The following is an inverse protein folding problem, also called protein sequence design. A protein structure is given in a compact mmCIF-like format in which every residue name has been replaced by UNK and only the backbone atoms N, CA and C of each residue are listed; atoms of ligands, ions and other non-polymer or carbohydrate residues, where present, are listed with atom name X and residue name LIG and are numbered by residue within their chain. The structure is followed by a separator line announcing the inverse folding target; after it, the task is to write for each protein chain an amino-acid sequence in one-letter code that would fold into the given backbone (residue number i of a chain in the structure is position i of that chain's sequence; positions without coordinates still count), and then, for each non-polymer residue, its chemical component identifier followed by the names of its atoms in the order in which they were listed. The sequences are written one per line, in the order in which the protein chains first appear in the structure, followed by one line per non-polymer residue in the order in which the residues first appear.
data_IF_148174949618
#
_entry.id   IF_148174949618
#
_cell.length_a   1.000
_cell.length_b   1.000
_cell.length_c   1.000
_cell.angle_alpha   90.00
_cell.angle_beta   90.00
_cell.angle_gamma   90.00
#
_symmetry.space_group_name_H-M   'P 1'
#
loop_
_entity.id
_entity.type
_entity.pdbx_description
1 polymer ?
#
# COMPACT_ATOMS: atom_id res chain seq x y z
N UNK A 1 -5.33 -13.25 15.90
CA UNK A 1 -5.54 -12.51 14.64
C UNK A 1 -5.11 -13.76 13.45
N UNK A 2 -4.00 -13.44 13.38
CA UNK A 2 -3.65 -14.55 12.64
C UNK A 2 -3.04 -16.20 12.38
N UNK A 3 -3.23 -16.01 13.89
CA UNK A 3 -2.93 -17.43 14.22
C UNK A 3 -3.81 -18.49 14.09
N UNK A 4 -3.28 -19.88 13.50
CA UNK A 4 -4.37 -20.65 13.00
C UNK A 4 -4.84 -20.75 11.77
N UNK A 5 -4.71 -19.55 10.61
CA UNK A 5 -4.46 -18.92 9.35
C UNK A 5 -3.59 -19.16 8.80
N UNK A 6 -4.05 -19.27 7.40
CA UNK A 6 -3.52 -19.69 6.09
C UNK A 6 -3.57 -18.38 5.34
N UNK A 7 -2.72 -17.32 5.29
CA UNK A 7 -2.47 -16.16 4.82
C UNK A 7 -1.98 -16.63 3.02
N UNK A 8 -2.33 -15.96 2.17
CA UNK A 8 -1.69 -15.93 0.76
C UNK A 8 -1.31 -13.89 0.68
N UNK A 9 -0.38 -13.55 0.31
CA UNK A 9 0.08 -12.72 -0.31
C UNK A 9 0.49 -12.75 -1.33
N UNK A 10 0.21 -11.89 -2.74
CA UNK A 10 0.38 -11.65 -4.08
C UNK A 10 1.40 -10.68 -3.91
N UNK A 11 2.19 -10.53 -4.79
CA UNK A 11 3.67 -9.54 -4.56
C UNK A 11 4.41 -9.72 -3.66
N UNK A 12 4.32 -10.81 -2.99
CA UNK A 12 5.07 -11.43 -1.81
C UNK A 12 6.65 -10.90 -1.48
N UNK A 13 7.04 -11.25 -2.86
CA UNK A 13 8.87 -10.92 -3.01
C UNK A 13 8.70 -9.47 -3.17
N UNK A 14 7.81 -8.27 -3.09
CA UNK A 14 7.96 -7.05 -3.00
C UNK A 14 8.58 -6.36 -1.64
N UNK A 15 8.41 -5.03 -1.38
CA UNK A 15 9.04 -4.72 -0.06
C UNK A 15 8.57 -4.43 0.81
N UNK A 16 6.83 -4.46 0.67
CA UNK A 16 5.34 -4.70 1.48
C UNK A 16 5.61 -5.99 1.57
N UNK A 17 5.46 -6.80 0.78
CA UNK A 17 5.93 -8.34 1.19
C UNK A 17 6.50 -9.19 1.86
N UNK A 18 7.59 -8.61 1.54
CA UNK A 18 9.32 -9.05 2.76
C UNK A 18 8.31 -8.08 4.11
N UNK A 19 8.30 -7.24 4.51
CA UNK A 19 7.70 -6.49 5.29
C UNK A 19 6.66 -7.28 6.22
N UNK A 20 5.74 -7.59 5.48
CA UNK A 20 4.43 -8.33 6.04
C UNK A 20 4.84 -9.56 6.27
N UNK A 21 5.52 -10.73 5.52
CA UNK A 21 5.92 -11.50 6.32
C UNK A 21 7.00 -11.68 7.17
N UNK A 22 7.97 -10.72 7.60
CA UNK A 22 8.86 -10.65 8.77
C UNK A 22 7.73 -10.19 9.78
N UNK A 23 6.90 -9.32 9.73
CA UNK A 23 6.09 -8.85 11.08
C UNK A 23 5.00 -10.29 11.12
N UNK A 24 4.67 -10.67 10.38
CA UNK A 24 3.68 -11.99 10.79
C UNK A 24 4.37 -12.90 11.52
N UNK A 25 5.60 -13.26 11.00
CA UNK A 25 6.54 -14.23 11.63
C UNK A 25 7.21 -13.91 13.04
N UNK A 26 7.43 -13.09 13.12
CA UNK A 26 7.42 -12.06 14.43
C UNK A 26 6.35 -12.42 15.22
N UNK A 27 4.92 -11.55 15.43
CA UNK A 27 3.89 -11.25 16.16
C UNK A 27 2.57 -12.41 16.24
N UNK A 28 3.11 -13.38 15.21
CA UNK A 28 1.64 -14.42 15.04
C UNK A 28 2.74 -15.99 14.81
N UNK A 29 3.38 -16.85 15.74
CA UNK A 29 4.01 -17.33 15.63
C UNK A 29 2.99 -18.84 15.41
N UNK A 30 2.00 -18.90 15.38
CA UNK A 30 1.25 -19.99 15.34
C UNK A 30 0.57 -19.84 14.24
N UNK A 31 0.76 -18.89 13.10
CA UNK A 31 -0.17 -18.84 11.49
C UNK A 31 -0.09 -19.69 11.18
N UNK A 32 -0.41 -20.74 10.80
CA UNK A 32 -0.55 -22.09 9.92
C UNK A 32 -0.06 -22.76 8.68
N UNK A 33 -0.07 -21.00 7.89
CA UNK A 33 0.61 -21.28 6.78
C UNK A 33 0.84 -19.68 6.21
N UNK A 34 1.96 -19.47 5.49
CA UNK A 34 1.77 -17.75 4.78
C UNK A 34 2.33 -18.36 3.11
N UNK A 35 1.52 -17.77 2.34
CA UNK A 35 1.71 -18.11 0.89
C UNK A 35 2.23 -16.55 0.34
N UNK A 36 3.58 -17.19 0.00
CA UNK A 36 4.31 -15.72 -0.91
C UNK A 36 4.12 -16.16 -2.47
N UNK A 37 2.91 -15.28 -3.01
CA UNK A 37 2.59 -15.43 -4.79
C UNK A 37 3.23 -14.56 -4.97
N UNK A 38 4.16 -14.52 -6.38
CA UNK A 38 5.16 -13.39 -7.21
C UNK A 38 5.60 -14.72 -7.99
N UNK A 39 5.78 -13.49 -9.20
CA UNK A 39 6.23 -14.24 -10.71
C UNK A 39 8.11 -14.02 -10.34
N UNK A 40 8.37 -13.86 -9.32
CA UNK A 40 9.67 -13.44 -9.69
C UNK A 40 10.90 -14.69 -8.50
N UNK A 41 11.01 -16.00 -9.47
CA UNK A 41 11.83 -17.02 -8.98
C UNK A 41 12.92 -16.61 -8.13
N UNK A 42 13.65 -15.65 -8.47
CA UNK A 42 14.86 -15.27 -8.14
C UNK A 42 15.01 -14.85 -6.58
N UNK A 43 13.85 -13.76 -6.46
CA UNK A 43 13.83 -12.74 -5.37
C UNK A 43 12.77 -13.69 -4.36
N UNK A 44 12.27 -15.04 -4.90
CA UNK A 44 11.36 -16.06 -4.08
C UNK A 44 12.94 -16.88 -3.73
N UNK A 45 13.55 -17.18 -4.09
CA UNK A 45 14.78 -18.37 -3.73
C UNK A 45 15.87 -17.43 -2.93
N UNK A 46 15.67 -16.01 -3.51
CA UNK A 46 16.62 -15.00 -1.91
C UNK A 46 15.95 -14.84 -0.40
N UNK A 47 14.56 -14.92 -1.00
CA UNK A 47 13.75 -14.92 0.15
C UNK A 47 13.76 -16.49 1.20
N UNK A 48 13.90 -17.43 0.19
CA UNK A 48 14.21 -18.48 1.17
C UNK A 48 15.43 -19.16 1.95
N UNK A 49 16.24 -18.28 1.22
CA UNK A 49 17.73 -18.10 1.82
C UNK A 49 17.64 -17.18 3.30
N UNK A 50 16.76 -16.58 3.27
CA UNK A 50 16.59 -15.57 4.56
C UNK A 50 15.86 -16.80 5.27
N UNK A 51 14.45 -16.65 5.15
CA UNK A 51 13.69 -17.69 5.66
C UNK A 51 14.02 -19.14 5.57
N UNK A 52 15.13 -19.89 5.78
CA UNK A 52 15.38 -22.00 5.77
C UNK A 52 13.78 -22.70 6.01
N UNK A 53 13.70 -23.25 5.41
CA UNK A 53 12.18 -24.43 5.62
C UNK A 53 12.80 -25.31 6.76
N UNK A 54 13.42 -25.49 7.58
CA UNK A 54 14.29 -26.01 8.61
C UNK A 54 13.34 -24.77 9.68
N UNK A 55 13.56 -23.66 10.20
CA UNK A 55 12.97 -22.56 10.65
C UNK A 55 11.68 -22.34 10.68
N UNK A 56 11.23 -21.80 9.44
CA UNK A 56 10.30 -21.53 9.57
C UNK A 56 8.71 -22.43 8.69
N UNK A 57 9.06 -23.95 8.89
CA UNK A 57 7.76 -24.58 7.94
C UNK A 57 6.45 -24.17 7.10
N UNK A 58 6.05 -23.04 8.08
CA UNK A 58 4.64 -22.43 7.70
C UNK A 58 5.31 -21.78 6.49
N UNK A 59 6.10 -21.15 5.55
CA UNK A 59 6.49 -20.42 4.51
C UNK A 59 5.92 -21.56 3.24
N UNK A 60 5.45 -20.82 2.66
CA UNK A 60 4.76 -21.73 0.89
C UNK A 60 5.47 -20.93 -0.07
N UNK A 61 5.97 -20.82 -0.92
CA UNK A 61 6.56 -20.11 -2.23
C UNK A 61 6.06 -20.90 -3.61
N UNK A 62 4.86 -19.80 -4.11
CA UNK A 62 4.37 -20.24 -5.11
C UNK A 62 4.86 -19.35 -6.17
N UNK A 63 4.80 -19.73 -7.40
CA UNK A 63 5.15 -18.65 -8.49
C UNK A 63 3.95 -19.00 -9.11
N UNK A 64 3.55 -17.39 -9.55
CA UNK A 64 2.30 -17.44 -10.35
C UNK A 64 2.18 -15.89 -10.82
N UNK A 65 1.28 -15.48 -11.22
CA UNK A 65 1.04 -13.98 -11.97
C UNK A 65 -0.34 -13.98 -11.34
N UNK A 66 -1.11 -12.60 -11.26
CA UNK A 66 -2.37 -12.55 -10.67
C UNK A 66 -3.43 -12.64 -12.05
N UNK A 67 -2.45 -12.12 -12.96
CA UNK A 67 -3.01 -12.45 -14.38
C UNK A 67 -3.49 -13.61 -14.91
N UNK A 68 -3.01 -14.45 -13.97
CA UNK A 68 -3.40 -16.32 -14.28
C UNK A 68 -4.86 -16.87 -13.24
N UNK A 69 -6.01 -16.70 -13.41
CA UNK A 69 -6.95 -16.73 -12.80
C UNK A 69 -6.98 -18.66 -12.07
N UNK A 70 -6.40 -19.29 -13.14
CA UNK A 70 -6.54 -20.61 -13.01
C UNK A 70 -5.51 -21.08 -11.60
N UNK A 71 -4.12 -20.59 -11.95
CA UNK A 71 -2.91 -20.57 -11.25
C UNK A 71 -3.46 -19.74 -9.61
N UNK A 72 -3.97 -18.86 -9.97
CA UNK A 72 -4.37 -18.00 -8.54
C UNK A 72 -5.50 -18.89 -7.55
N UNK A 73 -6.56 -19.37 -8.67
CA UNK A 73 -7.95 -19.96 -7.83
C UNK A 73 -6.68 -21.34 -6.94
N UNK A 74 -5.55 -22.28 -7.62
CA UNK A 74 -5.59 -22.99 -7.09
C UNK A 74 -4.56 -22.73 -5.69
N UNK A 75 -3.74 -21.54 -5.91
CA UNK A 75 -3.26 -20.93 -4.71
C UNK A 75 -3.74 -20.58 -3.61
N UNK A 76 -5.49 -20.04 -3.94
CA UNK A 76 -5.97 -20.11 -3.00
C UNK A 76 -6.84 -21.29 -1.91
N UNK A 77 -6.97 -22.44 -2.54
CA UNK A 77 -7.43 -23.58 -1.96
C UNK A 77 -7.62 -23.64 -0.75
N UNK A 78 -8.31 -23.42 0.66
CA UNK A 78 -7.75 -23.25 1.75
C UNK A 78 -7.11 -22.30 2.90
N UNK A 79 -7.07 -21.00 2.04
CA UNK A 79 -6.37 -19.74 2.31
C UNK A 79 -8.01 -18.97 3.08
N UNK A 80 -7.55 -18.19 4.20
CA UNK A 80 -8.49 -17.98 5.04
C UNK A 80 -8.16 -16.33 4.83
N UNK A 81 -7.26 -16.06 4.86
CA UNK A 81 -6.87 -14.15 4.20
C UNK A 81 -5.55 -14.10 3.05
N UNK A 82 -6.44 -13.20 2.18
CA UNK A 82 -5.56 -12.55 1.13
C UNK A 82 -5.15 -11.40 1.15
N UNK A 83 -3.67 -11.11 1.11
CA UNK A 83 -3.51 -9.40 0.81
C UNK A 83 -2.92 -9.43 -0.18
N UNK A 84 -3.62 -8.48 -1.41
CA UNK A 84 -3.16 -8.00 -2.57
C UNK A 84 -2.03 -6.91 -2.64
N UNK A 85 -1.03 -7.40 -3.11
CA UNK A 85 -0.03 -6.06 -2.89
C UNK A 85 0.40 -6.26 -4.10
N UNK A 86 0.59 -7.14 -5.32
CA UNK A 86 0.77 -7.36 -6.59
C UNK A 86 0.37 -5.97 -7.52
N UNK A 87 1.41 -5.35 -8.04
CA UNK A 87 0.77 -4.31 -8.60
C UNK A 87 1.67 -3.50 -9.59
N UNK A 88 1.72 -3.15 -11.00
CA UNK A 88 2.52 -2.17 -11.66
C UNK A 88 2.48 -0.94 -10.88
N UNK A 89 3.44 -0.27 -10.28
CA UNK A 89 3.57 0.90 -9.74
C UNK A 89 4.39 2.23 -10.52
N UNK A 90 5.32 2.27 -11.29
CA UNK A 90 6.21 2.87 -11.87
C UNK A 90 5.15 3.69 -13.03
N UNK A 91 5.23 5.28 -12.57
CA UNK A 91 4.14 5.97 -13.52
C UNK A 91 4.72 5.87 -15.17
N UNK A 92 6.11 6.18 -15.00
CA UNK A 92 6.85 6.39 -16.48
C UNK A 92 6.53 4.78 -17.42
N UNK A 93 6.45 3.69 -16.54
CA UNK A 93 6.67 2.73 -16.78
C UNK A 93 4.80 2.11 -17.38
N UNK A 94 3.85 2.32 -16.12
CA UNK A 94 2.69 2.63 -16.62
C UNK A 94 2.14 3.37 -17.94
N UNK A 95 2.64 4.51 -18.20
CA UNK A 95 2.54 5.31 -19.14
C UNK A 95 2.62 4.56 -20.59
N UNK A 96 4.00 4.00 -20.69
CA UNK A 96 4.71 3.62 -21.53
C UNK A 96 4.05 2.14 -21.94
N UNK A 97 3.67 0.98 -21.09
CA UNK A 97 3.44 -0.09 -20.75
C UNK A 97 2.06 -0.31 -20.40
N UNK A 98 0.83 0.43 -21.38
CA UNK A 98 -0.45 0.92 -20.73
C UNK A 98 -1.21 -0.71 -20.44
N UNK A 99 -1.37 -1.34 -21.60
CA UNK A 99 -2.16 -2.59 -21.32
C UNK A 99 -1.62 -3.64 -20.68
N UNK A 100 -0.56 -3.53 -20.21
CA UNK A 100 0.14 -4.50 -19.04
C UNK A 100 0.19 -4.10 -17.69
N UNK A 101 -0.10 -3.14 -17.21
CA UNK A 101 -0.91 -1.80 -16.26
C UNK A 101 -2.45 -2.14 -16.14
N UNK A 102 -2.93 -1.96 -17.22
CA UNK A 102 -4.36 -2.81 -17.08
C UNK A 102 -5.01 -4.00 -16.88
N UNK A 103 -3.86 -5.04 -17.32
CA UNK A 103 -3.76 -6.53 -17.19
C UNK A 103 -3.40 -6.99 -15.57
N UNK A 104 -2.22 -6.28 -15.26
CA UNK A 104 -1.59 -6.34 -14.04
C UNK A 104 -2.64 -5.72 -12.78
N UNK A 105 -2.85 -4.15 -13.12
CA UNK A 105 -3.77 -3.48 -11.85
C UNK A 105 -5.07 -4.29 -11.74
N UNK A 106 -5.91 -4.09 -12.71
CA UNK A 106 -7.45 -4.19 -13.20
C UNK A 106 -7.72 -5.69 -13.13
N UNK A 107 -7.23 -6.23 -14.04
CA UNK A 107 -7.85 -7.82 -14.84
C UNK A 107 -6.86 -8.38 -13.14
N UNK A 108 -5.80 -7.97 -12.82
CA UNK A 108 -5.42 -9.12 -11.66
C UNK A 108 -6.24 -9.05 -10.51
N UNK A 109 -6.45 -7.55 -9.96
CA UNK A 109 -7.68 -7.47 -9.04
C UNK A 109 -8.71 -8.04 -9.55
N UNK A 110 -9.41 -8.57 -10.30
CA UNK A 110 -10.72 -9.06 -10.82
C UNK A 110 -10.46 -10.29 -10.68
N UNK A 111 -9.29 -10.83 -10.78
CA UNK A 111 -8.79 -12.60 -10.80
C UNK A 111 -8.56 -13.02 -9.09
N UNK A 112 -8.61 -12.16 -8.19
CA UNK A 112 -8.14 -12.04 -7.04
C UNK A 112 -9.49 -11.98 -6.46
N UNK A 113 -10.63 -11.25 -6.96
CA UNK A 113 -11.81 -11.18 -6.59
C UNK A 113 -12.39 -13.00 -6.67
N UNK A 114 -12.11 -12.83 -7.86
CA UNK A 114 -13.03 -14.34 -8.05
C UNK A 114 -12.37 -15.19 -7.83
N UNK A 115 -11.38 -15.49 -7.61
CA UNK A 115 -10.39 -16.96 -6.92
C UNK A 115 -10.97 -16.76 -5.39
N UNK A 116 -11.19 -15.65 -4.73
CA UNK A 116 -11.43 -15.40 -3.17
C UNK A 116 -12.70 -15.97 -3.47
N UNK A 117 -13.50 -15.86 -3.91
CA UNK A 117 -14.96 -16.08 -4.16
C UNK A 117 -14.90 -17.61 -4.63
N UNK A 118 -14.65 -18.12 -5.41
CA UNK A 118 -14.51 -19.62 -5.63
C UNK A 118 -14.25 -20.18 -4.46
N UNK A 119 -12.53 -19.89 -3.65
CA UNK A 119 -12.10 -20.80 -2.75
C UNK A 119 -12.82 -20.40 -1.22
N UNK A 120 -13.71 -19.26 -1.11
CA UNK A 120 -14.52 -18.91 -0.29
C UNK A 120 -13.42 -18.30 1.21
N UNK A 121 -12.86 -17.51 0.71
CA UNK A 121 -11.84 -17.13 1.28
C UNK A 121 -12.36 -15.81 2.72
N UNK A 122 -11.78 -15.71 3.29
CA UNK A 122 -12.94 -15.28 4.10
C UNK A 122 -12.63 -13.69 4.66
N UNK A 123 -11.02 -13.20 4.34
CA UNK A 123 -10.83 -11.42 4.30
C UNK A 123 -9.84 -11.42 3.15
N UNK A 124 -10.39 -10.50 2.33
CA UNK A 124 -9.27 -10.20 1.13
C UNK A 124 -9.09 -7.84 1.97
N UNK A 125 -7.75 -8.12 2.02
CA UNK A 125 -6.99 -6.38 2.04
C UNK A 125 -6.59 -6.60 0.54
N UNK A 126 -6.83 -5.28 0.01
CA UNK A 126 -5.74 -4.93 -1.38
C UNK A 126 -5.24 -3.56 -0.90
N UNK A 127 -4.02 -3.47 -1.36
CA UNK A 127 -3.31 -2.18 -0.72
C UNK A 127 -3.44 -1.29 -2.38
N UNK A 128 -3.80 -0.15 -1.98
CA UNK A 128 -3.92 0.89 -3.14
C UNK A 128 -2.98 2.21 -2.50
N UNK A 129 -3.23 3.02 -2.89
CA UNK A 129 -1.88 4.41 -3.29
C UNK A 129 -2.80 5.93 -3.35
N UNK A 130 -2.20 6.81 -3.17
CA UNK A 130 -2.46 8.53 -2.66
C UNK A 130 -2.90 8.18 -4.09
N UNK A 131 -2.37 8.51 -5.01
CA UNK A 131 -2.59 8.57 -6.57
C UNK A 131 -3.69 7.83 -6.86
N UNK A 132 -4.32 7.05 -6.59
CA UNK A 132 -5.47 6.26 -6.94
C UNK A 132 -6.98 7.53 -6.43
N UNK A 133 -6.40 8.45 -5.65
CA UNK A 133 -7.45 9.41 -5.43
C UNK A 133 -6.86 10.71 -6.14
N UNK A 134 -8.34 11.02 -7.05
CA UNK A 134 -7.93 12.15 -8.49
C UNK A 134 -7.12 11.83 -9.09
N UNK A 135 -7.25 10.84 -9.80
CA UNK A 135 -5.74 10.51 -10.63
C UNK A 135 -5.81 11.35 -11.74
N UNK A 136 -4.16 11.50 -12.10
CA UNK A 136 -3.60 12.40 -13.22
C UNK A 136 -2.92 11.25 -14.31
N UNK A 137 -2.51 10.40 -13.52
CA UNK A 137 -2.24 9.14 -14.49
C UNK A 137 -2.64 7.64 -14.76
N UNK A 138 -2.09 6.99 -15.51
CA UNK A 138 -2.57 5.55 -15.92
C UNK A 138 -2.89 4.62 -14.40
N UNK A 139 -1.48 4.52 -13.95
CA UNK A 139 -1.45 4.21 -12.47
C UNK A 139 -2.18 4.54 -11.78
N UNK A 140 -2.50 5.60 -10.94
CA UNK A 140 -3.48 6.07 -10.53
C UNK A 140 -4.96 5.52 -11.09
N UNK A 141 -4.95 5.65 -11.76
CA UNK A 141 -6.53 5.42 -12.41
C UNK A 141 -6.92 3.66 -12.53
N UNK A 142 -5.44 2.92 -12.97
CA UNK A 142 -5.92 1.35 -12.42
C UNK A 142 -6.01 0.97 -11.30
N UNK A 143 -5.45 1.98 -10.13
CA UNK A 143 -5.12 1.47 -8.47
C UNK A 143 -7.26 2.43 -8.34
N UNK A 144 -7.63 3.12 -8.89
CA UNK A 144 -8.71 3.39 -9.08
C UNK A 144 -10.08 2.51 -8.94
N UNK A 145 -9.68 2.04 -10.14
CA UNK A 145 -10.60 0.90 -10.78
C UNK A 145 -10.21 -0.49 -9.80
N UNK A 146 -9.17 -0.42 -9.31
CA UNK A 146 -9.09 -1.37 -8.45
C UNK A 146 -9.75 -1.71 -7.14
N UNK A 147 -9.37 -0.33 -6.67
CA UNK A 147 -9.91 -0.17 -5.18
C UNK A 147 -11.73 -0.25 -5.33
N UNK A 148 -12.39 0.40 -6.55
CA UNK A 148 -13.90 0.59 -6.98
C UNK A 148 -14.04 -1.22 -7.05
N UNK A 149 -13.22 -1.99 -7.71
CA UNK A 149 -14.03 -3.29 -7.75
C UNK A 149 -13.53 -4.24 -6.49
N UNK A 150 -12.67 -4.11 -5.45
CA UNK A 150 -12.49 -4.84 -4.12
C UNK A 150 -13.77 -3.66 -3.53
N UNK A 151 -14.14 -2.68 -3.58
CA UNK A 151 -15.03 -2.36 -2.45
C UNK A 151 -16.73 -2.80 -3.06
N UNK A 152 -16.69 -2.42 -4.20
CA UNK A 152 -18.15 -3.41 -4.64
C UNK A 152 -17.78 -5.21 -5.20
N UNK A 153 -16.91 -5.96 -4.74
CA UNK A 153 -16.91 -7.47 -4.56
C UNK A 153 -17.84 -6.99 -3.51
N UNK A 154 -18.02 -6.95 -2.35
CA UNK A 154 -19.00 -6.97 -1.29
C UNK A 154 -20.48 -7.39 -1.99
N UNK A 155 -21.13 -6.74 -2.94
CA UNK A 155 -22.50 -6.65 -3.40
C UNK A 155 -22.70 -7.82 -4.11
N UNK A 156 -21.73 -8.56 -4.17
CA UNK A 156 -21.61 -9.98 -5.30
C UNK A 156 -21.20 -11.36 -4.80
N UNK A 157 -21.03 -11.16 -3.52
CA UNK A 157 -20.23 -12.18 -2.76
C UNK A 157 -21.82 -13.33 -2.21
N UNK A 158 -22.86 -12.74 -2.40
CA UNK A 158 -24.43 -13.80 -2.51
C UNK A 158 -24.35 -14.20 -0.78
N UNK A 159 -24.58 -15.44 -0.34
CA UNK A 159 -24.57 -15.58 1.32
C UNK A 159 -23.09 -16.15 1.91
N UNK A 160 -22.06 -16.24 0.83
CA UNK A 160 -20.76 -15.85 1.45
C UNK A 160 -19.97 -15.27 2.05
N UNK A 161 -19.84 -15.92 3.44
CA UNK A 161 -18.85 -15.03 4.59
C UNK A 161 -17.49 -14.50 4.17
N UNK A 162 -17.62 -13.92 3.67
CA UNK A 162 -16.15 -12.98 2.92
C UNK A 162 -16.34 -11.65 2.94
N UNK A 163 -15.36 -11.11 3.50
CA UNK A 163 -14.98 -9.17 3.29
C UNK A 163 -14.01 -8.46 2.46
N UNK A 164 -14.07 -7.46 1.60
CA UNK A 164 -13.13 -6.94 0.57
C UNK A 164 -12.98 -5.71 1.26
N UNK A 165 -11.63 -5.42 1.71
CA UNK A 165 -11.72 -4.25 1.86
C UNK A 165 -10.38 -3.72 1.20
N UNK A 166 -9.89 -2.20 1.49
CA UNK A 166 -8.47 -1.44 0.63
C UNK A 166 -8.12 -0.86 2.01
N UNK A 167 -6.61 -1.10 1.40
CA UNK A 167 -5.80 0.24 2.15
C UNK A 167 -5.01 1.49 1.63
N UNK A 168 -5.41 2.34 1.57
CA UNK A 168 -4.68 3.58 0.88
C UNK A 168 -3.81 3.92 1.71
N UNK A 169 -2.51 4.53 1.39
CA UNK A 169 -1.75 5.09 1.58
C UNK A 169 -0.78 5.95 0.61
N UNK A 170 0.16 6.82 1.15
CA UNK A 170 0.95 7.38 0.81
C UNK A 170 2.56 6.99 0.26
N UNK A 171 3.57 7.79 0.25
CA UNK A 171 4.78 6.92 -0.49
C UNK A 171 5.66 6.35 0.96
N UNK A 172 5.71 5.33 0.51
CA UNK A 172 6.29 4.48 1.39
C UNK A 172 8.09 4.74 1.70
N UNK A 173 8.57 4.78 2.84
CA UNK A 173 9.93 5.37 3.19
C UNK A 173 10.80 3.97 2.73
N UNK A 174 11.66 4.81 1.51
CA UNK A 174 13.14 4.03 1.69
C UNK A 174 12.82 2.25 0.60
N UNK A 175 11.15 2.83 0.01
CA UNK A 175 10.74 1.92 -1.04
C UNK A 175 11.57 1.60 -2.26
N UNK A 176 12.05 1.08 -3.41
CA UNK A 176 12.46 0.68 -4.47
C UNK A 176 12.14 1.58 -5.17
N UNK A 177 12.97 2.76 -5.89
CA UNK A 177 12.72 3.70 -6.82
C UNK A 177 12.22 4.76 -5.95
N UNK A 178 12.25 5.21 -4.65
CA UNK A 178 12.13 6.55 -4.18
C UNK A 178 12.78 7.33 -4.08
N UNK A 179 12.61 8.71 -3.81
CA UNK A 179 13.50 9.69 -3.67
C UNK A 179 14.70 9.66 -2.51
N UNK A 180 14.06 8.37 -1.30
CA UNK A 180 15.53 8.98 -0.23
C UNK A 180 16.88 8.01 -1.06
N UNK A 181 16.00 6.04 -2.06
CA UNK A 181 17.12 5.81 -2.46
C UNK A 181 17.68 6.65 -3.52
N UNK A 182 17.22 7.52 -4.25
CA UNK A 182 17.65 8.14 -5.45
C UNK A 182 18.64 9.14 -4.86
N UNK A 183 18.46 10.10 -3.80
CA UNK A 183 19.32 11.15 -3.17
C UNK A 183 20.45 10.36 -2.64
N UNK A 184 20.06 9.59 -2.10
CA UNK A 184 21.54 8.78 -0.87
C UNK A 184 22.21 8.21 -2.38
N UNK A 185 21.65 7.49 -3.11
CA UNK A 185 22.49 7.09 -4.05
C UNK A 185 23.54 8.66 -5.22
N UNK A 186 23.05 9.43 -5.39
CA UNK A 186 23.53 10.33 -6.00
C UNK A 186 24.73 10.87 -5.30
N UNK A 187 24.72 11.42 -3.90
CA UNK A 187 24.70 11.43 -3.20
C UNK A 187 26.44 10.84 -2.79
N UNK A 188 26.39 9.31 -2.78
CA UNK A 188 27.68 8.34 -2.38
C UNK A 188 28.13 8.45 -4.07
N UNK A 189 27.26 8.92 -5.29
CA UNK A 189 28.18 8.72 -6.37
C UNK A 189 28.93 9.92 -6.69
N UNK A 190 28.92 10.96 -5.84
CA UNK A 190 29.11 12.32 -5.60
C UNK A 190 28.91 13.34 -6.68
N UNK A 191 27.77 13.32 -6.99
CA UNK A 191 26.64 14.37 -7.19
C UNK A 191 27.27 15.51 -6.51
N UNK A 192 27.28 16.77 -7.78
CA UNK A 192 27.35 18.20 -7.14
C UNK A 192 26.11 19.08 -6.94
N UNK A 193 24.72 18.06 -7.04
CA UNK A 193 23.59 18.63 -7.01
C UNK A 193 22.78 17.73 -6.83
N UNK A 194 21.35 18.09 -6.30
CA UNK A 194 20.29 17.56 -6.23
C UNK A 194 19.45 17.88 -6.85
N UNK A 195 18.82 17.23 -7.85
CA UNK A 195 17.26 17.62 -8.41
C UNK A 195 16.37 17.25 -7.76
N UNK A 196 15.49 18.54 -7.97
CA UNK A 196 14.51 18.79 -6.67
C UNK A 196 13.12 18.70 -8.00
N UNK A 197 12.41 18.47 -8.19
CA UNK A 197 11.52 18.26 -9.20
C UNK A 197 10.68 19.76 -9.26
N UNK A 198 10.31 20.23 -7.91
CA UNK A 198 9.39 21.50 -7.22
C UNK A 198 9.57 21.77 -6.34
N UNK A 199 10.07 22.73 -5.86
CA UNK A 199 10.40 23.31 -4.47
C UNK A 199 9.24 23.33 -3.26
N UNK A 200 8.02 23.06 -3.72
CA UNK A 200 6.70 23.25 -3.18
C UNK A 200 6.26 21.94 -3.33
N UNK A 201 6.42 20.87 -4.41
CA UNK A 201 6.06 19.80 -4.00
C UNK A 201 5.97 18.83 -2.58
N UNK A 202 4.83 18.59 -2.36
CA UNK A 202 4.92 18.03 -0.82
C UNK A 202 4.60 16.19 -1.48
N UNK A 203 4.78 15.68 0.23
CA UNK A 203 4.23 14.31 -0.22
C UNK A 203 3.87 13.10 1.10
N UNK A 204 3.13 12.45 1.05
CA UNK A 204 3.12 11.70 2.82
C UNK A 204 4.25 10.61 2.54
N UNK A 205 4.50 10.12 4.00
CA UNK A 205 5.31 9.45 4.33
C UNK A 205 4.93 8.13 5.45
N UNK A 206 4.78 7.49 4.97
CA UNK A 206 4.37 6.18 5.84
C UNK A 206 5.91 4.75 5.65
N UNK A 207 6.04 4.31 6.96
CA UNK A 207 7.33 3.23 7.19
C UNK A 207 6.34 1.94 6.83
N UNK A 208 6.93 0.68 5.89
CA UNK A 208 7.19 -0.41 6.19
C UNK A 208 5.72 -1.18 6.99
N UNK A 209 6.45 -0.71 8.27
CA UNK A 209 5.91 -1.13 9.60
C UNK A 209 4.50 -0.89 9.66
N UNK A 210 4.06 0.56 9.93
CA UNK A 210 3.06 1.31 9.68
C UNK A 210 2.23 0.82 8.65
N UNK A 211 2.69 0.69 6.98
CA UNK A 211 2.01 -0.11 6.38
C UNK A 211 0.98 -1.48 6.46
N UNK A 212 1.97 -2.17 7.59
CA UNK A 212 1.87 -3.48 7.89
C UNK A 212 0.84 -3.42 8.99
N UNK A 213 0.55 -2.81 9.75
CA UNK A 213 0.33 -2.47 11.04
C UNK A 213 -0.80 -2.09 10.61
N UNK A 214 -1.24 -1.08 9.98
CA UNK A 214 -2.61 -0.87 8.58
C UNK A 214 -3.81 -1.58 8.01
N UNK A 215 -2.83 -2.81 7.76
CA UNK A 215 -3.32 -3.75 7.04
C UNK A 215 -4.11 -4.90 8.06
N UNK A 216 -3.16 -5.16 8.86
CA UNK A 216 -3.75 -5.91 9.97
C UNK A 216 -5.20 -5.07 10.73
N UNK A 217 -5.21 -3.38 11.12
CA UNK A 217 -6.42 -3.37 11.69
C UNK A 217 -7.23 -3.62 10.63
N UNK A 218 -7.28 -3.23 9.12
CA UNK A 218 -8.22 -3.19 8.53
C UNK A 218 -9.13 -4.93 8.74
N UNK A 219 -8.26 -5.75 8.86
CA UNK A 219 -8.12 -7.39 8.49
C UNK A 219 -9.25 -7.39 10.15
N UNK A 220 -8.69 -6.72 10.97
CA UNK A 220 -9.32 -7.25 12.14
C UNK A 220 -10.80 -6.16 12.74
N UNK A 221 -11.30 -5.27 11.85
CA UNK A 221 -11.85 -4.34 12.00
C UNK A 221 -13.03 -4.29 10.22
N UNK A 222 -13.00 -4.82 9.80
CA UNK A 222 -13.70 -4.20 8.37
C UNK A 222 -14.94 -4.59 8.36
N UNK A 223 -15.94 -4.32 7.87
CA UNK A 223 -17.29 -4.99 7.88
C UNK A 223 -17.62 -5.22 6.09
N UNK A 224 -16.74 -4.61 5.18
CA UNK A 224 -16.45 -5.17 4.07
C UNK A 224 -16.97 -4.09 2.93
N UNK A 225 -16.04 -3.23 1.87
CA UNK A 225 -16.17 -2.33 0.92
C UNK A 225 -15.48 -0.89 1.88
N UNK A 226 -14.87 -1.14 2.94
CA UNK A 226 -14.16 0.36 3.07
C UNK A 226 -13.02 0.53 2.60
N UNK A 227 -12.29 1.89 2.75
CA UNK A 227 -11.45 2.51 1.87
C UNK A 227 -10.47 3.05 3.48
N UNK A 228 -9.49 2.19 3.89
CA UNK A 228 -8.57 2.60 5.51
C UNK A 228 -7.84 3.74 4.82
N UNK A 229 -7.60 4.84 5.66
CA UNK A 229 -6.52 5.68 5.18
C UNK A 229 -5.67 6.11 6.23
N UNK A 230 -4.44 5.88 6.47
CA UNK A 230 -3.95 6.70 8.29
C UNK A 230 -3.39 8.12 7.44
N UNK A 231 -3.72 8.34 9.28
CA UNK A 231 -3.38 10.01 9.44
C UNK A 231 -1.80 9.86 9.73
N UNK A 232 -1.03 10.28 8.75
CA UNK A 232 0.44 10.16 8.79
C UNK A 232 1.32 11.64 8.18
N UNK A 233 2.44 11.61 8.63
CA UNK A 233 2.89 13.14 8.25
C UNK A 233 2.96 13.33 6.96
N UNK A 234 3.13 14.48 6.52
CA UNK A 234 3.72 15.07 5.26
C UNK A 234 5.52 15.53 5.05
N UNK A 235 6.17 15.70 3.79
CA UNK A 235 7.17 16.35 4.14
C UNK A 235 7.06 17.12 2.58
N UNK A 236 7.86 17.88 2.67
CA UNK A 236 8.45 18.38 1.74
C UNK A 236 9.54 17.94 0.66
N UNK A 237 9.78 17.82 -0.64
CA UNK A 237 11.15 16.89 -1.37
C UNK A 237 12.40 17.94 -0.99
N UNK A 238 12.18 18.72 -0.89
CA UNK A 238 13.42 19.56 -0.45
C UNK A 238 14.06 19.26 0.96
N UNK A 239 13.14 18.89 1.42
CA UNK A 239 13.32 18.78 3.46
C UNK A 239 14.37 17.44 2.92
N UNK A 240 13.84 16.19 1.92
CA UNK A 240 14.43 15.01 2.12
C UNK A 240 15.95 14.84 1.63
N UNK A 241 15.86 16.18 0.51
CA UNK A 241 17.52 16.45 -0.07
C UNK A 241 18.26 16.94 1.05
N UNK A 242 17.72 18.07 1.98
CA UNK A 242 18.41 18.87 3.36
C UNK A 242 19.00 17.11 4.05
N UNK A 243 18.05 16.46 4.33
CA UNK A 243 18.24 15.54 5.24
C UNK A 243 19.36 14.65 5.37
N UNK A 244 19.76 14.48 3.87
CA UNK A 244 20.55 13.47 3.00
C UNK A 244 21.87 14.13 3.10
N UNK A 245 21.72 15.63 1.93
CA UNK A 245 23.12 16.26 2.30
C UNK A 245 23.26 17.65 1.53
N UNK A 246 22.69 17.95 3.13
CA UNK A 246 22.25 19.19 3.37
C UNK A 246 23.49 20.56 2.82
N UNK A 247 24.68 19.96 2.58
CA UNK A 247 25.81 21.05 1.86
C UNK A 247 25.80 20.26 0.26
N UNK A 248 24.73 19.83 -0.46
CA UNK A 248 24.92 19.75 -1.47
C UNK A 248 23.79 20.93 -1.88
N UNK A 249 24.29 21.58 -3.45
CA UNK A 249 22.73 22.49 -3.86
C UNK A 249 22.07 21.98 -4.42
N UNK A 250 20.34 22.60 -4.10
CA UNK A 250 19.38 21.79 -4.30
C UNK A 250 19.04 22.50 -6.25
N UNK A 251 18.71 21.58 -7.20
CA UNK A 251 18.16 22.24 -8.70
C UNK A 251 17.01 21.64 -9.18
N UNK A 252 15.80 22.69 -8.98
CA UNK A 252 14.70 22.41 -9.81
C UNK A 252 14.69 22.59 -10.65
N UNK A 253 14.46 20.80 -11.27
CA UNK A 253 14.29 20.51 -13.06
C UNK A 253 13.36 20.43 -13.47
N UNK A 254 11.87 20.57 -12.37
CA UNK A 254 10.58 20.71 -12.96
C UNK A 254 10.12 19.04 -12.98
N UNK A 255 8.62 19.59 -12.73
CA UNK A 255 7.72 19.00 -12.66
C UNK A 255 7.31 17.82 -13.80
N UNK A 256 7.41 16.28 -13.66
CA UNK A 256 7.63 15.59 -14.83
C UNK A 256 6.09 14.78 -15.14
N UNK A 257 5.46 14.60 -16.14
CA UNK A 257 4.60 14.31 -16.89
C UNK A 257 3.47 13.46 -15.76
N UNK A 258 2.70 13.31 -15.48
CA UNK A 258 1.74 12.46 -14.76
C UNK A 258 2.09 12.94 -13.06
N UNK A 259 3.02 13.84 -12.45
CA UNK A 259 3.31 14.09 -11.28
C UNK A 259 2.38 14.79 -10.66
N UNK A 260 1.81 15.06 -9.84
CA UNK A 260 0.85 15.99 -8.50
C UNK A 260 2.07 16.80 -8.19
N UNK A 261 1.87 18.16 -7.79
CA UNK A 261 2.45 19.16 -7.10
C UNK A 261 2.51 18.49 -5.56
N UNK A 262 1.04 18.15 -4.77
CA UNK A 262 0.38 17.90 -3.70
C UNK A 262 -0.23 16.25 -3.91
N UNK A 263 -0.11 15.38 -3.00
CA UNK A 263 -1.07 14.22 -3.44
C UNK A 263 -1.75 14.14 -2.40
N UNK A 264 -3.20 13.44 -2.90
CA UNK A 264 -4.44 13.91 -2.03
C UNK A 264 -4.89 12.05 -1.49
N UNK A 265 -5.21 11.57 -0.51
CA UNK A 265 -5.90 10.88 0.16
C UNK A 265 -7.63 10.80 0.31
N UNK A 266 -8.22 11.72 0.43
CA UNK A 266 -9.32 12.12 0.76
C UNK A 266 -9.72 13.13 -0.58
N UNK A 267 -10.30 13.25 -1.30
CA UNK A 267 -11.24 14.19 -1.85
C UNK A 267 -12.18 15.25 -1.05
N UNK A 268 -12.33 16.39 -1.40
CA UNK A 268 -14.06 17.08 -0.91
C UNK A 268 -14.91 16.23 -1.34
N UNK A 269 -15.13 15.44 -2.49
CA UNK A 269 -16.22 14.73 -2.40
C UNK A 269 -16.19 13.21 -2.12
N UNK A 270 -15.16 12.40 -1.66
CA UNK A 270 -14.67 11.49 -0.68
C UNK A 270 -15.48 11.43 1.07
N UNK A 271 -15.11 13.25 1.13
CA UNK A 271 -15.39 13.40 2.38
C UNK A 271 -17.15 13.06 2.79
N UNK A 272 -18.13 13.22 1.79
CA UNK A 272 -19.46 12.72 2.18
C UNK A 272 -19.01 11.39 2.11
N UNK A 273 -18.94 10.77 2.00
CA UNK A 273 -18.67 9.03 2.76
C UNK A 273 -17.94 8.67 3.33
N UNK A 274 -16.46 9.79 4.14
CA UNK A 274 -15.84 9.41 4.90
C UNK A 274 -16.09 9.91 6.44
N UNK A 275 -15.22 9.01 7.15
CA UNK A 275 -15.50 9.37 8.99
C UNK A 275 -14.24 8.71 9.68
N UNK A 276 -14.43 9.42 10.57
CA UNK A 276 -12.85 9.75 11.26
C UNK A 276 -12.96 8.23 12.48
N UNK A 277 -11.47 8.08 12.63
CA UNK A 277 -11.49 7.00 13.62
C UNK A 277 -10.31 7.19 14.64
N UNK A 278 -9.99 8.48 14.83
CA UNK A 278 -9.32 9.19 15.56
C UNK A 278 -7.77 8.63 14.75
N UNK A 279 -7.22 7.61 14.83
CA UNK A 279 -6.08 6.92 13.74
C UNK A 279 -5.87 6.66 12.72
N UNK A 280 -7.10 6.50 12.15
CA UNK A 280 -7.33 6.33 10.51
C UNK A 280 -8.98 7.28 10.12
N UNK A 281 -8.64 7.77 8.70
CA UNK A 281 -10.00 7.74 8.66
C UNK A 281 -9.99 6.30 7.39
N UNK A 282 -11.77 6.64 7.25
CA UNK A 282 -12.47 5.12 6.37
C UNK A 282 -13.57 5.75 5.61
N UNK A 283 -12.97 5.46 4.32
CA UNK A 283 -14.33 5.85 2.88
C UNK A 283 -15.49 5.12 3.11
N UNK A 284 -16.77 5.44 3.25
CA UNK A 284 -17.77 4.36 3.44
C UNK A 284 -18.11 3.38 1.86
N UNK A 285 -17.81 3.06 1.63
CA UNK A 285 -18.70 2.12 0.03
C UNK A 285 -19.73 3.21 -0.34
N UNK A 286 -19.68 3.53 -1.09
CA UNK A 286 -21.01 4.52 -2.08
C UNK A 286 -22.44 3.83 -2.04
N UNK A 287 -21.95 2.52 -2.02
CA UNK A 287 -23.04 1.48 -2.33
C UNK A 287 -22.83 0.03 -1.89
N UNK A 288 -23.55 0.09 -0.86
CA UNK A 288 -23.53 -1.15 0.23
C UNK A 288 -25.07 -1.72 0.45
N UNK A 289 -25.26 -2.70 0.08
CA UNK A 289 -26.61 -3.74 0.34
C UNK A 289 -26.52 -4.60 1.63
N UNK A 290 -25.45 -4.45 2.18
CA UNK A 290 -25.11 -5.49 3.66
C UNK A 290 -24.77 -4.65 4.82
N UNK A 291 -24.61 -2.99 4.97
CA UNK A 291 -24.52 -2.53 6.36
C UNK A 291 -25.04 -1.02 5.70
N UNK A 292 -25.45 -0.23 6.88
CA UNK A 292 -25.55 1.22 6.12
C UNK A 292 -24.98 2.16 7.06
N UNK A 293 -24.95 3.21 6.81
CA UNK A 293 -23.94 4.74 7.42
C UNK A 293 -23.82 4.43 8.83
N UNK A 294 -24.96 4.22 9.59
CA UNK A 294 -25.04 4.31 10.51
C UNK A 294 -24.49 3.02 11.53
N UNK A 295 -24.10 2.14 10.81
CA UNK A 295 -23.69 0.72 11.38
C UNK A 295 -22.43 0.72 11.37
N UNK A 296 -22.12 0.79 10.09
CA UNK A 296 -20.36 1.88 10.09
C UNK A 296 -19.94 2.78 11.18
N UNK A 297 -20.68 3.81 10.99
CA UNK A 297 -20.19 4.29 12.48
C UNK A 297 -20.37 4.00 13.50
N UNK A 298 -21.43 3.38 14.14
CA UNK A 298 -21.29 2.70 15.43
C UNK A 298 -20.41 1.83 15.63
N UNK A 299 -20.34 0.66 14.33
CA UNK A 299 -19.13 -0.78 14.44
C UNK A 299 -17.71 0.28 14.67
N UNK A 300 -17.24 1.18 14.07
CA UNK A 300 -15.90 1.31 14.02
C UNK A 300 -15.90 2.71 15.31
N UNK A 301 -16.79 3.47 15.91
CA UNK A 301 -17.17 4.01 17.16
C UNK A 301 -16.70 5.55 16.45
N UNK A 302 -17.05 5.86 15.30
CA UNK A 302 -16.53 6.90 14.38
C UNK A 302 -17.50 8.08 14.74
N UNK A 303 -17.01 9.23 13.83
CA UNK A 303 -17.77 10.16 13.86
C UNK A 303 -17.49 10.88 12.04
N UNK A 304 -18.31 11.55 11.38
CA UNK A 304 -18.47 11.87 10.29
C UNK A 304 -17.53 12.88 10.32
N UNK A 305 -16.36 13.42 9.27
CA UNK A 305 -15.70 14.05 8.96
C UNK A 305 -16.79 15.59 8.68
N UNK A 306 -16.04 16.79 8.61
CA UNK A 306 -16.43 18.28 8.48
C UNK A 306 -17.18 18.14 7.07
N UNK A 307 -17.74 19.25 6.74
CA UNK A 307 -18.36 19.09 5.21
C UNK A 307 -17.46 20.28 4.59
N UNK A 308 -17.07 20.23 3.18
CA UNK A 308 -15.77 20.30 2.68
C UNK A 308 -14.23 20.02 2.69
N UNK A 309 -14.39 18.80 4.19
CA UNK A 309 -13.10 18.33 4.21
C UNK A 309 -12.50 17.90 3.35
N UNK A 310 -11.42 17.79 3.27
CA UNK A 310 -10.51 17.06 2.06
C UNK A 310 -8.62 17.02 3.25
N UNK A 311 -8.21 15.87 2.00
CA UNK A 311 -6.69 15.00 2.83
C UNK A 311 -5.61 15.36 2.06
N UNK A 312 -4.97 16.21 1.77
CA UNK A 312 -3.56 16.33 1.34
C UNK A 312 -2.40 16.72 1.89
N UNK A 313 -1.11 16.45 1.07
CA UNK A 313 -0.05 16.38 2.00
C UNK A 313 0.41 17.85 2.56
N UNK A 314 -0.02 18.60 1.58
CA UNK A 314 0.12 19.98 1.48
C UNK A 314 -0.91 20.49 2.80
N UNK A 315 -2.26 20.05 2.89
CA UNK A 315 -2.80 20.70 3.82
C UNK A 315 -2.60 20.26 5.08
N UNK A 316 -1.93 19.05 5.36
CA UNK A 316 -1.65 18.48 6.81
C UNK A 316 -0.77 19.29 7.73
N UNK A 317 -1.28 18.71 8.83
CA UNK A 317 -1.26 19.48 10.37
C UNK A 317 -0.11 18.91 11.04
N UNK A 318 0.16 17.48 10.31
CA UNK A 318 1.83 16.57 10.83
C UNK A 318 2.73 16.61 9.88
N UNK A 319 4.43 16.69 10.03
CA UNK A 319 5.14 17.34 8.84
C UNK A 319 6.85 16.92 9.51
N UNK A 320 7.00 16.14 8.72
CA UNK A 320 8.05 15.72 8.71
C UNK A 320 9.10 17.11 8.80
N UNK A 321 10.59 17.37 9.42
CA UNK A 321 11.55 18.10 9.58
C UNK A 321 12.55 17.41 8.90
N UNK A 322 14.01 17.49 7.97
CA UNK A 322 15.28 17.40 7.93
C UNK A 322 15.51 16.27 9.16
N UNK A 323 15.59 16.64 10.04
CA UNK A 323 15.74 15.88 11.60
C UNK A 323 14.87 14.81 11.63
N UNK A 324 13.92 15.14 11.76
CA UNK A 324 13.22 13.62 11.78
C UNK A 324 13.24 12.79 10.93
N UNK A 325 13.16 13.14 9.62
CA UNK A 325 13.83 12.62 8.48
C UNK A 325 14.92 11.92 8.61
N UNK A 326 16.03 12.55 9.03
CA UNK A 326 17.04 11.70 9.65
C UNK A 326 16.80 10.62 10.31
N UNK A 327 16.05 10.56 11.10
CA UNK A 327 15.76 9.47 12.71
C UNK A 327 15.43 8.66 11.83
N UNK A 328 14.19 8.72 11.31
CA UNK A 328 13.60 8.07 10.58
C UNK A 328 14.22 7.13 9.17
N UNK A 329 15.31 8.16 8.54
CA UNK A 329 15.80 6.81 7.72
C UNK A 329 17.08 6.02 8.32
N UNK A 330 17.54 6.08 9.40
CA UNK A 330 18.32 5.73 10.41
C UNK A 330 17.16 4.19 11.21
N UNK A 331 16.25 4.51 11.32
CA UNK A 331 14.97 3.52 11.62
C UNK A 331 14.58 2.58 11.35
N UNK A 332 14.08 3.10 9.85
CA UNK A 332 13.35 2.49 8.70
C UNK A 332 14.34 1.54 7.39
N UNK A 333 14.94 2.96 6.86
CA UNK A 333 15.65 2.37 5.81
C UNK A 333 17.18 2.09 5.77
N UNK A 334 18.13 2.53 6.64
CA UNK A 334 19.33 2.46 6.71
C UNK A 334 19.71 2.27 8.29
N UNK A 335 19.94 1.63 8.85
CA UNK A 335 20.80 1.77 10.69
C UNK A 335 21.75 2.60 10.36
N UNK A 336 22.80 2.75 9.45
CA UNK A 336 24.51 3.08 9.00
C UNK A 336 24.04 4.45 8.54
N UNK A 337 22.78 4.82 8.13
CA UNK A 337 22.77 5.84 7.53
C UNK A 337 23.59 7.40 8.00
N UNK A 338 24.55 7.79 7.47
CA UNK A 338 25.24 9.16 7.93
C UNK A 338 25.03 9.83 6.72
N UNK A 339 24.79 11.36 7.43
CA UNK A 339 24.91 12.48 6.93
C UNK A 339 26.23 13.06 5.94
N UNK A 340 26.20 13.37 4.78
CA UNK A 340 27.60 14.12 4.34
C UNK A 340 27.33 15.07 3.97
#
# INVERSE_FOLDING_TARGET
MLNGKVVLITGGTGSFGKKFVEVILRDYPNVKKIIIYSRDELKQYELKLKYPAAKYPMLRYFIGDVRDLERLTRACEGVDVIIHAAAIKQVDTAEYNPEECIKTNVHGAQNVIKAALACRVHDVVALSTDKACAPINLYGATKLTSDKLFTAANNIKGSKDIRFSVVRYGNVMGSRGSVIPFFTRLRDEGAKELPITDMRMTRFNISLEAGVAMVMYAIGHHLGGEIFIPKIPSYHIKDVATAIAPNLPQVEVGIRPGEKLHEEMITVTDALDTIDLGKYYVILPSVSFMHTREEFIKHHNAVPVPDGFHYSSDNNTDWETPETMREKIKQFVDPNFVVK
#
